data_IF_115893589671
#
_entry.id   IF_115893589671
#
_cell.length_a   1.000
_cell.length_b   1.000
_cell.length_c   1.000
_cell.angle_alpha   90.00
_cell.angle_beta   90.00
_cell.angle_gamma   90.00
#
_symmetry.space_group_name_H-M   'P 1'
#
loop_
_entity.id
_entity.type
_entity.pdbx_description
1 polymer ?
#
# COMPACT_ATOMS: atom_id res chain seq x y z
N UNK A 1 5.80 17.16 7.52
CA UNK A 1 4.18 15.59 7.83
C UNK A 1 3.59 16.66 7.72
N UNK A 2 2.12 16.62 6.95
CA UNK A 2 0.85 17.70 6.63
C UNK A 2 0.14 16.60 8.13
N UNK A 3 -1.40 17.52 9.00
CA UNK A 3 -1.40 16.98 10.10
C UNK A 3 -2.86 16.23 10.00
N UNK A 4 -3.08 16.23 8.77
CA UNK A 4 -4.13 14.80 8.94
C UNK A 4 -2.96 13.56 8.73
N UNK A 5 -2.16 13.19 8.13
CA UNK A 5 -1.00 12.11 7.86
C UNK A 5 -0.88 12.04 9.69
N UNK A 6 0.03 12.96 10.24
CA UNK A 6 0.65 12.90 11.68
C UNK A 6 -0.94 12.64 12.83
N UNK A 7 -1.91 13.10 12.49
CA UNK A 7 -3.31 12.26 12.80
C UNK A 7 -3.61 11.17 13.00
N UNK A 8 -3.40 10.53 12.01
CA UNK A 8 -3.40 9.11 11.32
C UNK A 8 -2.30 7.71 11.11
N UNK A 9 -0.99 8.49 11.63
CA UNK A 9 -0.07 7.79 11.36
C UNK A 9 -0.15 5.89 12.24
N UNK A 10 -0.47 5.83 13.02
CA UNK A 10 -0.64 4.42 13.29
C UNK A 10 -1.65 3.96 12.57
N UNK A 11 -2.98 4.31 12.10
CA UNK A 11 -3.63 3.59 11.07
C UNK A 11 -3.20 3.20 9.72
N UNK A 12 -2.49 4.25 8.92
CA UNK A 12 -1.60 4.19 8.15
C UNK A 12 -0.28 3.20 8.24
N UNK A 13 -0.21 3.00 8.95
CA UNK A 13 1.10 1.93 9.50
C UNK A 13 0.40 0.08 9.51
N UNK A 14 -0.88 0.50 10.23
CA UNK A 14 -1.26 -0.72 10.02
C UNK A 14 -2.27 -1.12 9.03
N UNK A 15 -2.57 -0.08 8.06
CA UNK A 15 -3.02 -0.27 6.66
C UNK A 15 -2.08 -0.56 5.69
N UNK A 16 -0.79 -0.42 5.68
CA UNK A 16 0.65 -0.35 4.78
C UNK A 16 0.80 -1.54 5.20
N UNK A 17 1.07 -2.04 6.80
CA UNK A 17 1.18 -3.73 6.66
C UNK A 17 0.75 -4.75 6.24
N UNK A 18 -1.10 -4.29 6.35
CA UNK A 18 -2.03 -4.93 5.82
C UNK A 18 -1.50 -5.21 4.16
N UNK A 19 -0.54 -4.86 3.03
CA UNK A 19 -0.16 -4.92 1.91
C UNK A 19 1.12 -6.12 1.91
N UNK A 20 2.31 -5.95 2.97
CA UNK A 20 3.30 -6.15 2.85
C UNK A 20 2.99 -7.68 3.32
N UNK A 21 2.19 -7.94 4.63
CA UNK A 21 2.01 -9.14 5.30
C UNK A 21 1.95 -10.32 4.61
N UNK A 22 1.52 -9.86 3.20
CA UNK A 22 0.97 -11.38 2.33
C UNK A 22 2.44 -11.73 1.42
N UNK A 23 3.25 -10.73 1.64
CA UNK A 23 4.89 -11.23 0.94
C UNK A 23 6.00 -11.44 2.17
N UNK A 24 5.59 -11.36 3.42
CA UNK A 24 6.44 -12.02 4.44
C UNK A 24 7.64 -12.80 4.23
N UNK A 25 7.28 -14.24 3.42
CA UNK A 25 8.13 -14.75 3.86
C UNK A 25 9.22 -14.59 2.39
N UNK A 26 8.32 -13.74 1.82
CA UNK A 26 9.63 -13.36 0.18
C UNK A 26 10.78 -12.16 0.75
N UNK A 27 9.62 -11.27 1.28
CA UNK A 27 10.59 -9.99 2.21
C UNK A 27 11.52 -10.80 2.98
N UNK A 28 11.61 -11.63 3.68
CA UNK A 28 12.63 -12.27 4.65
C UNK A 28 13.75 -12.59 4.36
N UNK A 29 13.30 -13.46 2.99
CA UNK A 29 14.53 -14.31 1.85
C UNK A 29 14.85 -13.17 1.41
N UNK A 30 14.38 -12.17 0.60
CA UNK A 30 15.63 -11.32 0.02
C UNK A 30 16.08 -9.71 0.90
N UNK A 31 15.67 -9.42 1.95
CA UNK A 31 16.41 -9.00 2.56
C UNK A 31 16.92 -9.63 3.64
N UNK A 32 17.36 -10.63 4.14
CA UNK A 32 17.57 -11.66 4.56
C UNK A 32 18.00 -11.27 5.94
N UNK A 33 17.01 -10.92 6.48
CA UNK A 33 16.38 -10.28 7.88
C UNK A 33 15.32 -10.98 8.51
N UNK A 34 14.88 -10.36 9.77
CA UNK A 34 13.45 -11.06 10.11
C UNK A 34 12.27 -10.32 9.43
N UNK A 35 10.96 -10.26 9.41
CA UNK A 35 10.04 -9.55 8.70
C UNK A 35 9.75 -8.10 9.74
N UNK A 36 9.98 -8.58 10.79
CA UNK A 36 9.53 -7.23 12.05
C UNK A 36 10.53 -5.97 11.68
N UNK A 37 11.58 -6.24 11.39
CA UNK A 37 12.92 -5.53 11.11
C UNK A 37 12.53 -5.28 9.72
N UNK A 38 12.57 -5.35 8.19
CA UNK A 38 12.68 -5.41 7.45
C UNK A 38 10.89 -4.35 7.32
N UNK A 39 9.91 -4.87 7.73
CA UNK A 39 8.80 -3.84 7.78
C UNK A 39 9.10 -2.56 8.23
N UNK A 40 10.00 -2.98 9.56
CA UNK A 40 10.04 -1.63 10.06
C UNK A 40 10.92 -0.16 9.52
N UNK A 41 12.04 -1.13 8.70
CA UNK A 41 12.73 -0.19 7.41
C UNK A 41 12.19 0.33 6.55
N UNK A 42 11.11 -0.06 6.49
CA UNK A 42 10.29 0.02 4.70
C UNK A 42 8.96 1.18 5.73
N UNK A 43 8.73 1.09 7.13
CA UNK A 43 7.84 2.30 7.29
C UNK A 43 8.83 3.28 7.77
N UNK A 44 9.89 3.56 8.16
CA UNK A 44 10.91 4.21 8.51
C UNK A 44 11.13 4.73 7.56
N UNK A 45 11.09 4.18 6.03
CA UNK A 45 11.68 5.34 4.97
C UNK A 45 10.27 5.85 4.78
N UNK A 46 9.38 5.26 4.58
CA UNK A 46 7.95 5.48 4.03
C UNK A 46 7.45 6.84 4.80
N UNK A 47 7.59 6.67 6.42
CA UNK A 47 7.19 8.06 7.22
C UNK A 47 8.12 8.88 6.91
N UNK A 48 9.22 8.98 6.86
CA UNK A 48 10.19 10.19 7.12
C UNK A 48 10.82 10.50 5.35
N UNK A 49 10.76 10.04 4.39
CA UNK A 49 11.20 10.56 3.30
C UNK A 49 10.04 10.54 1.96
N UNK A 50 8.73 9.99 2.39
CA UNK A 50 6.87 9.97 2.05
C UNK A 50 6.30 10.95 2.08
N UNK A 51 5.80 9.78 3.90
CA UNK A 51 4.29 10.47 3.85
C UNK A 51 4.95 12.55 4.44
N UNK A 52 6.46 12.54 4.97
CA UNK A 52 6.70 13.35 5.45
C UNK A 52 6.30 14.81 4.47
N UNK A 53 6.64 14.55 3.05
CA UNK A 53 6.42 15.04 2.21
C UNK A 53 5.47 15.02 0.88
N UNK A 54 4.48 14.39 1.12
CA UNK A 54 3.36 13.96 0.84
C UNK A 54 2.29 15.74 0.84
N UNK A 55 1.62 16.10 -0.03
CA UNK A 55 0.87 17.27 0.41
C UNK A 55 -0.70 16.52 0.46
N UNK A 56 -1.33 17.56 1.16
CA UNK A 56 -2.36 16.84 1.66
C UNK A 56 -3.23 16.78 0.11
N UNK A 57 -3.88 15.49 -0.10
CA UNK A 57 -4.44 15.15 -1.18
C UNK A 57 -6.03 14.98 -0.51
N UNK A 58 -6.26 15.25 0.09
CA UNK A 58 -8.06 15.68 0.51
C UNK A 58 -8.46 14.61 1.68
N UNK A 59 -7.14 13.63 2.00
CA UNK A 59 -7.35 12.50 3.16
C UNK A 59 -9.10 11.38 3.09
N UNK A 60 -9.84 11.75 4.17
CA UNK A 60 -11.64 11.38 4.44
C UNK A 60 -12.43 12.24 3.29
N UNK A 61 -12.37 12.79 3.08
CA UNK A 61 -13.04 14.01 2.28
C UNK A 61 -12.95 13.97 0.76
N UNK A 62 -12.12 12.87 0.26
CA UNK A 62 -12.33 13.14 -1.48
C UNK A 62 -11.53 11.21 -1.44
N UNK A 63 -12.88 11.11 -1.93
CA UNK A 63 -12.97 9.50 -2.53
C UNK A 63 -11.73 9.01 -3.33
N UNK A 64 -10.75 7.80 -3.62
CA UNK A 64 -10.11 7.31 -4.04
C UNK A 64 -8.36 7.66 -3.61
N UNK A 65 -8.71 9.21 -3.01
CA UNK A 65 -7.01 9.09 -2.06
C UNK A 65 -6.16 8.58 -1.36
N UNK A 66 -7.03 7.83 -0.58
CA UNK A 66 -6.57 6.75 0.07
C UNK A 66 -5.50 5.62 -0.51
N UNK A 67 -5.98 5.37 -1.57
CA UNK A 67 -5.21 4.38 -2.74
C UNK A 67 -3.80 4.79 -2.83
N UNK A 68 -3.70 6.42 -2.94
CA UNK A 68 -2.58 6.98 -3.50
C UNK A 68 -1.94 6.63 -2.36
N UNK A 69 -1.59 7.54 -1.40
CA UNK A 69 -0.31 7.46 -0.02
C UNK A 69 -0.30 5.65 0.26
N UNK A 70 -1.33 4.74 0.03
CA UNK A 70 -0.96 3.00 0.01
C UNK A 70 -0.17 2.65 -0.59
N UNK A 71 -0.22 3.39 -2.23
CA UNK A 71 0.51 2.97 -3.18
C UNK A 71 2.05 3.04 -2.88
N UNK A 72 2.39 4.32 -2.38
CA UNK A 72 3.89 4.70 -1.92
C UNK A 72 4.37 3.60 -0.85
N UNK A 73 3.54 2.66 -0.10
CA UNK A 73 4.05 1.74 1.01
C UNK A 73 5.26 1.06 -0.18
N UNK A 74 4.70 0.54 -1.59
CA UNK A 74 5.40 -0.12 -2.69
C UNK A 74 6.89 0.27 -2.66
N UNK A 75 6.71 1.81 -3.14
CA UNK A 75 7.99 2.72 -3.38
C UNK A 75 9.11 2.74 -2.28
N UNK A 76 8.37 2.66 -0.91
CA UNK A 76 9.30 2.73 -0.17
C UNK A 76 9.83 1.06 0.27
N UNK A 77 9.26 0.02 -0.28
CA UNK A 77 9.89 -0.88 -0.07
C UNK A 77 11.08 -1.48 -0.92
N UNK A 78 10.86 -1.22 -1.83
CA UNK A 78 11.86 -1.14 -3.22
C UNK A 78 13.32 0.04 -3.03
N UNK A 79 12.90 1.33 -2.17
CA UNK A 79 14.02 1.52 -2.10
C UNK A 79 14.82 0.82 -0.37
N UNK A 80 13.86 0.28 0.33
CA UNK A 80 14.82 -0.58 1.74
C UNK A 80 15.61 -1.96 0.15
N UNK A 81 14.50 -2.56 0.13
CA UNK A 81 15.01 -3.61 -1.32
C UNK A 81 16.46 -3.64 -1.46
N UNK A 82 16.50 -2.64 -2.18
CA UNK A 82 17.59 -2.11 -2.74
C UNK A 82 19.13 -1.84 -2.10
N UNK A 83 18.55 -1.34 -0.84
CA UNK A 83 19.69 -1.62 0.25
C UNK A 83 20.44 -2.55 0.44
N UNK A 84 19.52 -3.85 0.38
CA UNK A 84 19.65 -5.15 0.79
C UNK A 84 20.49 -5.63 -0.45
N UNK A 85 20.39 -5.15 -1.80
CA UNK A 85 20.96 -5.80 -2.87
C UNK A 85 19.99 -6.79 -3.45
N UNK A 86 18.86 -6.41 -3.51
CA UNK A 86 17.62 -6.87 -4.56
C UNK A 86 17.34 -5.80 -5.71
N UNK A 87 17.52 -6.72 -7.14
CA UNK A 87 16.92 -5.87 -8.06
C UNK A 87 15.50 -4.87 -7.97
N UNK A 88 15.77 -4.28 -8.84
CA UNK A 88 14.68 -3.38 -9.02
C UNK A 88 13.68 -4.53 -10.00
N UNK A 89 13.58 -5.46 -10.73
CA UNK A 89 13.02 -6.15 -11.28
C UNK A 89 12.22 -7.53 -10.08
N UNK A 90 13.00 -7.67 -9.50
CA UNK A 90 12.25 -8.46 -8.09
C UNK A 90 11.71 -7.83 -7.07
N UNK A 91 12.35 -6.45 -6.80
CA UNK A 91 11.59 -5.76 -5.87
C UNK A 91 10.33 -5.71 -6.48
N UNK A 92 9.80 -5.47 -7.93
CA UNK A 92 8.44 -5.03 -8.46
C UNK A 92 7.89 -6.23 -8.47
N UNK A 93 8.84 -7.27 -8.85
CA UNK A 93 7.49 -8.92 -8.97
C UNK A 93 6.94 -8.82 -7.63
N UNK A 94 7.98 -8.75 -6.28
CA UNK A 94 7.13 -8.81 -4.89
C UNK A 94 5.93 -7.55 -4.59
N UNK A 95 5.66 -6.27 -5.56
CA UNK A 95 5.01 -5.37 -5.14
C UNK A 95 3.68 -5.84 -5.68
N UNK A 96 3.58 -6.26 -7.21
CA UNK A 96 2.52 -7.15 -7.60
C UNK A 96 2.17 -8.41 -7.38
N UNK A 97 3.02 -9.14 -6.49
CA UNK A 97 2.67 -10.25 -5.63
C UNK A 97 2.03 -9.95 -4.76
N UNK A 98 2.25 -8.98 -3.63
CA UNK A 98 1.85 -8.66 -2.80
C UNK A 98 0.27 -7.47 -2.85
N UNK A 99 0.17 -7.34 -3.91
CA UNK A 99 -1.26 -6.84 -4.21
C UNK A 99 -2.43 -8.11 -4.76
N UNK A 100 -1.72 -9.08 -5.21
CA UNK A 100 -1.78 -10.24 -6.11
C UNK A 100 -2.50 -10.52 -4.69
N UNK A 101 -1.68 -11.58 -3.63
CA UNK A 101 -2.01 -11.96 -2.24
C UNK A 101 -2.76 -11.12 -2.26
N UNK A 102 -3.20 -10.21 -1.45
CA UNK A 102 -4.25 -9.08 -0.53
C UNK A 102 -5.47 -9.55 -1.63
N UNK A 103 -5.33 -9.22 -2.99
CA UNK A 103 -6.77 -9.44 -4.02
C UNK A 103 -7.19 -11.13 -3.64
N UNK A 104 -6.57 -12.10 -3.57
CA UNK A 104 -6.69 -13.54 -3.27
C UNK A 104 -7.07 -13.54 -1.86
N UNK A 105 -6.97 -12.93 -0.83
CA UNK A 105 -7.54 -13.02 0.40
C UNK A 105 -9.12 -12.38 0.74
N UNK A 106 -9.22 -11.81 -0.48
CA UNK A 106 -10.85 -11.11 -0.44
C UNK A 106 -11.31 -12.25 -0.58
N UNK A 107 -12.88 -12.71 0.04
CA UNK A 107 -14.00 -13.44 -0.06
C UNK A 107 -14.55 -13.32 -1.52
N UNK A 108 -14.73 -14.83 -2.02
CA UNK A 108 -15.10 -15.08 -3.41
C UNK A 108 -16.25 -14.11 -3.80
N UNK A 109 -17.09 -14.05 -3.10
CA UNK A 109 -18.43 -13.59 -3.66
C UNK A 109 -18.09 -11.61 -3.40
N UNK A 110 -17.53 -11.08 -2.52
CA UNK A 110 -16.82 -9.92 -2.63
C UNK A 110 -16.15 -9.53 -3.63
N UNK A 111 -15.33 -10.59 -3.91
CA UNK A 111 -13.88 -10.45 -5.25
C UNK A 111 -15.01 -10.11 -6.33
N UNK A 112 -16.15 -11.43 -6.63
CA UNK A 112 -16.97 -11.31 -7.77
C UNK A 112 -18.11 -9.73 -8.23
N UNK A 113 -18.34 -9.18 -7.17
CA UNK A 113 -18.59 -7.69 -7.03
C UNK A 113 -17.82 -6.76 -7.13
N UNK A 114 -16.59 -6.71 -6.54
CA UNK A 114 -15.67 -6.07 -7.00
C UNK A 114 -15.23 -5.70 -8.64
N UNK A 115 -15.08 -7.62 -8.91
CA UNK A 115 -14.83 -7.28 -10.64
C UNK A 115 -15.85 -6.31 -11.31
N UNK A 116 -16.90 -7.18 -10.90
CA UNK A 116 -18.07 -6.22 -11.53
C UNK A 116 -18.38 -5.25 -11.73
N UNK A 117 -17.50 -4.02 -10.60
CA UNK A 117 -18.03 -2.59 -10.43
C UNK A 117 -16.42 -2.17 -11.41
N UNK A 118 -15.00 -2.99 -11.41
CA UNK A 118 -13.94 -2.64 -11.65
C UNK A 118 -13.71 -2.29 -13.09
N UNK A 119 -14.72 -3.40 -13.67
CA UNK A 119 -15.06 -3.49 -15.55
C UNK A 119 -15.90 -2.40 -15.99
N UNK A 120 -16.30 -1.35 -15.07
CA UNK A 120 -17.57 -0.43 -15.51
C UNK A 120 -16.72 0.74 -14.92
N UNK A 121 -16.27 1.98 -15.83
CA UNK A 121 -16.01 3.02 -15.53
C UNK A 121 -17.19 3.74 -15.10
N UNK A 122 -18.11 3.94 -15.95
CA UNK A 122 -19.52 4.71 -14.97
C UNK A 122 -19.98 3.92 -13.37
N UNK A 123 -19.71 2.48 -13.14
CA UNK A 123 -19.81 2.13 -11.78
C UNK A 123 -18.39 2.79 -11.06
N UNK A 124 -17.45 2.43 -11.36
CA UNK A 124 -16.05 3.20 -10.53
C UNK A 124 -16.40 4.38 -10.17
N UNK A 125 -16.92 5.71 -11.18
CA UNK A 125 -17.24 6.72 -10.98
C UNK A 125 -18.10 7.37 -10.01
N UNK A 126 -19.58 6.35 -10.47
CA UNK A 126 -20.64 6.73 -9.71
C UNK A 126 -20.33 6.01 -8.10
N UNK A 127 -19.45 5.04 -7.47
CA UNK A 127 -18.94 4.83 -6.51
C UNK A 127 -18.22 6.01 -5.38
N UNK A 128 -17.16 6.75 -6.42
CA UNK A 128 -16.45 8.02 -5.80
C UNK A 128 -17.74 9.17 -5.02
N UNK A 129 -18.07 9.25 -6.60
CA UNK A 129 -18.80 10.46 -6.31
C UNK A 129 -20.04 10.40 -5.41
N UNK A 130 -20.59 9.29 -4.45
CA UNK A 130 -21.43 8.73 -3.80
C UNK A 130 -20.26 8.82 -2.64
N UNK A 131 -19.19 8.92 -2.49
CA UNK A 131 -18.92 8.83 -1.22
C UNK A 131 -18.18 10.35 -0.86
N UNK A 132 -18.07 10.92 -1.96
CA UNK A 132 -17.55 12.56 -1.84
C UNK A 132 -19.01 13.34 -2.08
N UNK A 133 -20.19 12.92 -1.41
CA UNK A 133 -21.45 13.83 -0.84
C UNK A 133 -21.29 13.32 0.02
#
# INVERSE_FOLDING_TARGET
MHEYYRNNILKLKKENEGYLRFVKAELEQNAGKPYRKVWQEIWDFYERNLLEHFPYIGGDKVSGTKNLTGAYIFVAMGEVLKRCGVSVEDSARLMVLAYEQKYQAVPRPVRAVMRKIFSSPRLVTKMYRKKDR
#
